data_IF_825767918898
#
_entry.id   IF_825767918898
#
_cell.length_a   1.000
_cell.length_b   1.000
_cell.length_c   1.000
_cell.angle_alpha   90.00
_cell.angle_beta   90.00
_cell.angle_gamma   90.00
#
_symmetry.space_group_name_H-M   'P 1'
#
loop_
_entity.id
_entity.type
_entity.pdbx_description
1 polymer ?
#
# COMPACT_ATOMS: atom_id res chain seq x y z
N UNK A 1 6.13 -14.69 9.43
CA UNK A 1 7.68 -14.67 9.63
C UNK A 1 7.26 -14.47 10.69
N UNK A 2 8.46 -14.20 11.85
CA UNK A 2 8.64 -13.91 12.95
C UNK A 2 8.27 -11.98 12.91
N UNK A 3 7.14 -11.29 13.01
CA UNK A 3 7.43 -9.70 13.16
C UNK A 3 8.53 -9.31 13.89
N UNK A 4 8.65 -9.86 15.28
CA UNK A 4 10.03 -9.03 15.91
C UNK A 4 11.01 -8.99 14.97
N UNK A 5 11.41 -10.46 13.99
CA UNK A 5 12.70 -10.42 13.31
C UNK A 5 13.03 -9.77 12.07
N UNK A 6 11.36 -9.56 11.85
CA UNK A 6 11.19 -8.04 10.49
C UNK A 6 11.20 -7.17 11.01
N UNK A 7 11.25 -6.52 12.40
CA UNK A 7 11.35 -5.39 13.02
C UNK A 7 12.85 -5.46 12.89
N UNK A 8 13.83 -5.90 13.73
CA UNK A 8 15.05 -5.60 13.87
C UNK A 8 15.56 -5.77 12.63
N UNK A 9 15.11 -6.33 11.52
CA UNK A 9 15.99 -6.04 10.22
C UNK A 9 15.50 -4.63 9.81
N UNK A 10 14.70 -4.67 9.68
CA UNK A 10 14.02 -3.37 9.43
C UNK A 10 14.81 -2.53 10.16
N UNK A 11 15.03 -2.16 11.70
CA UNK A 11 16.11 -1.24 12.23
C UNK A 11 17.77 -1.41 11.70
N UNK A 12 17.73 -2.51 11.51
CA UNK A 12 19.34 -2.58 11.27
C UNK A 12 19.69 -2.14 10.02
N UNK A 13 18.35 -2.02 8.59
CA UNK A 13 18.74 -1.64 7.42
C UNK A 13 18.38 0.16 7.65
N UNK A 14 17.74 1.04 8.49
CA UNK A 14 17.61 1.48 8.95
C UNK A 14 19.20 2.33 9.28
N UNK A 15 19.63 2.18 10.31
CA UNK A 15 21.05 2.65 10.55
C UNK A 15 21.92 2.40 9.69
N UNK A 16 21.91 1.43 8.22
CA UNK A 16 22.28 1.22 7.30
C UNK A 16 22.51 2.44 6.21
N UNK A 17 20.82 3.24 5.98
CA UNK A 17 20.35 4.09 5.00
C UNK A 17 20.77 5.36 5.71
N UNK A 18 20.46 5.39 7.03
CA UNK A 18 21.26 7.10 7.90
C UNK A 18 22.76 7.23 7.76
N UNK A 19 23.48 5.78 7.61
CA UNK A 19 25.03 6.57 7.50
C UNK A 19 25.58 7.11 6.59
N UNK A 20 26.26 8.04 6.79
CA UNK A 20 27.00 8.69 5.72
C UNK A 20 27.76 8.54 4.24
N UNK A 21 27.38 8.92 3.36
CA UNK A 21 27.49 8.76 2.04
C UNK A 21 26.65 6.97 1.63
N UNK A 22 25.91 6.99 2.09
CA UNK A 22 24.75 5.11 2.36
C UNK A 22 23.97 5.84 0.67
N UNK A 23 23.75 4.86 0.25
CA UNK A 23 23.42 4.82 -1.33
C UNK A 23 21.61 4.05 -0.78
N UNK A 24 20.59 4.85 -0.80
CA UNK A 24 19.38 4.14 -0.04
C UNK A 24 19.09 3.40 -1.37
N UNK A 25 19.06 3.61 -2.63
CA UNK A 25 18.93 3.05 -4.01
C UNK A 25 19.58 1.11 -3.83
N UNK A 26 20.59 1.05 -3.45
CA UNK A 26 21.73 -0.27 -3.84
C UNK A 26 20.48 -0.72 -2.23
N UNK A 27 20.62 0.06 -1.27
CA UNK A 27 19.85 -0.99 -0.39
C UNK A 27 18.70 -1.51 -0.50
N UNK A 28 17.59 -0.63 -0.65
CA UNK A 28 16.59 -0.61 -1.33
C UNK A 28 16.54 -2.20 -2.56
N UNK A 29 17.50 -2.19 -3.35
CA UNK A 29 17.15 -2.99 -4.44
C UNK A 29 17.78 -4.45 -3.48
N UNK A 30 18.76 -4.55 -2.54
CA UNK A 30 19.17 -5.28 -1.56
C UNK A 30 17.99 -5.90 -0.33
N UNK A 31 17.18 -5.23 -0.14
CA UNK A 31 16.23 -5.38 0.87
C UNK A 31 14.67 -5.27 0.78
N UNK A 32 14.53 -4.86 -0.48
CA UNK A 32 13.18 -4.18 -0.48
C UNK A 32 12.59 -5.75 -0.88
N UNK A 33 11.14 -6.32 -0.06
CA UNK A 33 10.76 -7.27 -0.27
C UNK A 33 9.37 -6.78 -1.94
N UNK A 34 9.48 -5.21 -1.90
CA UNK A 34 8.22 -5.00 -2.91
C UNK A 34 9.20 -4.77 -4.68
N UNK A 35 9.18 -6.38 -4.97
CA UNK A 35 10.05 -6.67 -6.26
C UNK A 35 10.23 -5.75 -7.16
N UNK A 36 8.93 -4.65 -7.70
CA UNK A 36 8.89 -3.82 -8.67
C UNK A 36 9.52 -2.42 -8.20
N UNK A 37 9.92 -2.00 -7.53
CA UNK A 37 10.25 -0.78 -6.78
C UNK A 37 12.10 -1.06 -6.26
N UNK A 38 12.50 -2.49 -5.70
CA UNK A 38 13.62 -3.17 -5.58
C UNK A 38 14.16 -2.93 -6.66
N UNK A 39 13.47 -3.42 -8.12
CA UNK A 39 14.10 -3.01 -9.24
C UNK A 39 14.71 -1.87 -10.12
N UNK A 40 14.39 -1.20 -9.01
CA UNK A 40 14.28 0.65 -9.39
C UNK A 40 14.90 1.07 -8.38
N UNK A 41 15.66 0.56 -7.91
CA UNK A 41 16.35 1.19 -6.36
C UNK A 41 15.63 1.57 -5.68
N UNK A 42 15.02 1.33 -5.08
CA UNK A 42 13.44 1.99 -4.45
C UNK A 42 12.60 2.96 -4.74
N UNK A 43 12.60 3.04 -6.00
CA UNK A 43 11.87 4.21 -6.40
C UNK A 43 10.50 3.86 -6.67
N UNK A 44 9.49 4.76 -6.27
CA UNK A 44 8.04 4.67 -6.46
C UNK A 44 7.29 5.81 -7.16
N UNK A 45 8.31 6.49 -7.64
CA UNK A 45 7.47 7.59 -8.61
C UNK A 45 7.32 8.49 -8.00
N UNK A 46 6.17 10.01 -8.51
CA UNK A 46 5.10 10.71 -8.09
C UNK A 46 3.95 10.31 -7.33
N UNK A 47 4.00 10.40 -6.28
CA UNK A 47 2.14 9.46 -5.35
C UNK A 47 1.81 10.54 -5.37
N UNK A 48 0.66 10.44 -5.38
CA UNK A 48 -0.41 11.58 -4.48
C UNK A 48 -1.13 10.84 -3.32
N UNK A 49 -1.35 11.61 -1.96
CA UNK A 49 -1.63 11.28 -0.77
C UNK A 49 -3.00 10.10 -0.85
N UNK A 50 -4.03 10.28 -2.43
CA UNK A 50 -4.95 9.28 -1.60
C UNK A 50 -4.33 7.98 -1.89
N UNK A 51 -3.35 8.12 -2.59
CA UNK A 51 -2.75 5.99 -3.10
C UNK A 51 -1.53 5.45 -1.46
N UNK A 52 -1.32 6.59 -1.22
CA UNK A 52 -0.78 6.45 0.16
C UNK A 52 -1.43 6.02 1.76
N UNK A 53 -1.26 4.45 1.89
CA UNK A 53 -1.98 4.78 3.06
C UNK A 53 -1.50 5.36 4.61
N UNK A 54 -2.29 6.00 5.43
CA UNK A 54 -2.60 6.49 6.49
C UNK A 54 -1.49 6.50 7.25
N UNK A 55 -1.18 5.81 7.57
CA UNK A 55 0.45 5.93 8.21
C UNK A 55 1.56 5.83 7.45
N UNK A 56 1.99 5.86 6.27
CA UNK A 56 2.74 6.28 5.79
C UNK A 56 2.74 7.94 5.56
N UNK A 57 1.38 8.13 4.98
CA UNK A 57 1.04 9.46 4.40
C UNK A 57 1.73 10.82 5.79
N UNK A 58 1.03 10.23 7.35
CA UNK A 58 1.32 11.39 8.45
C UNK A 58 3.08 11.54 8.94
N UNK A 59 3.63 10.43 8.35
CA UNK A 59 5.55 10.34 7.86
C UNK A 59 5.77 11.15 6.91
N UNK A 60 5.52 11.08 6.31
CA UNK A 60 5.85 11.42 4.54
C UNK A 60 5.63 12.86 4.94
N UNK A 61 4.85 13.14 5.01
CA UNK A 61 4.12 14.96 4.83
C UNK A 61 5.10 15.52 5.93
N UNK A 62 5.78 15.11 7.25
CA UNK A 62 6.91 15.35 8.03
C UNK A 62 7.87 15.52 7.09
N UNK A 63 8.47 14.55 6.44
CA UNK A 63 10.21 14.21 5.61
C UNK A 63 10.29 15.33 5.07
N UNK A 64 11.64 16.35 5.26
CA UNK A 64 12.15 17.31 4.15
C UNK A 64 12.71 16.32 3.21
N UNK A 65 12.55 17.15 1.65
CA UNK A 65 13.49 16.62 1.03
C UNK A 65 14.69 16.05 0.95
N UNK A 66 14.78 14.90 0.70
CA UNK A 66 16.73 13.94 1.55
C UNK A 66 16.21 12.99 2.25
N UNK A 67 15.50 13.13 3.15
CA UNK A 67 15.35 12.71 4.48
C UNK A 67 14.46 11.60 4.44
N UNK A 68 15.27 10.12 5.51
CA UNK A 68 14.62 9.34 5.62
C UNK A 68 13.91 8.65 6.76
N UNK A 69 12.71 8.25 6.49
CA UNK A 69 11.93 7.73 7.60
C UNK A 69 12.81 6.64 8.80
N UNK A 70 12.36 6.88 9.82
CA UNK A 70 11.81 5.51 10.79
C UNK A 70 11.12 4.81 9.97
N UNK A 71 11.48 3.19 10.77
CA UNK A 71 10.76 2.46 10.10
C UNK A 71 9.07 2.60 10.55
N UNK A 72 8.27 2.27 9.69
CA UNK A 72 6.83 2.90 9.88
C UNK A 72 6.33 1.10 9.92
N UNK A 73 5.78 0.66 10.81
CA UNK A 73 4.31 -0.66 11.18
C UNK A 73 3.34 0.20 10.35
N UNK A 74 3.05 -0.79 8.85
CA UNK A 74 1.58 -0.79 8.32
C UNK A 74 0.89 -1.83 8.03
N UNK A 75 -0.38 -1.85 7.87
CA UNK A 75 -0.86 -3.74 7.64
C UNK A 75 -0.12 -4.85 6.65
N UNK A 76 0.64 -4.08 5.86
CA UNK A 76 1.66 -4.83 4.76
C UNK A 76 2.78 -5.28 5.08
N UNK A 77 3.66 -4.56 6.23
CA UNK A 77 4.49 -4.89 6.93
C UNK A 77 5.34 -3.57 7.15
N UNK A 78 6.54 -3.83 7.22
CA UNK A 78 7.45 -2.29 7.80
C UNK A 78 8.14 -1.95 6.60
N UNK A 79 8.02 -0.14 6.61
CA UNK A 79 8.21 0.44 5.20
C UNK A 79 9.37 1.52 6.18
N UNK A 80 10.52 1.52 5.16
CA UNK A 80 11.58 3.04 4.94
C UNK A 80 11.44 3.42 4.30
N UNK A 81 10.79 5.00 3.95
CA UNK A 81 10.70 5.89 3.22
C UNK A 81 11.95 6.32 2.78
N UNK A 82 12.46 7.38 1.35
CA UNK A 82 13.07 8.48 1.31
C UNK A 82 12.43 9.62 0.75
N UNK A 83 12.12 10.63 1.30
CA UNK A 83 11.34 11.62 0.50
C UNK A 83 12.44 12.63 -0.49
N UNK A 84 12.02 11.78 -1.89
CA UNK A 84 13.31 12.50 -2.96
C UNK A 84 12.78 13.95 -3.57
N UNK A 85 11.44 14.27 -3.23
CA UNK A 85 10.84 15.94 -3.46
C UNK A 85 9.15 15.98 -3.10
N UNK A 86 8.67 17.13 -3.27
CA UNK A 86 7.38 17.48 -3.08
C UNK A 86 7.08 18.51 -3.94
N UNK A 87 5.82 18.20 -4.96
CA UNK A 87 5.47 18.83 -6.12
C UNK A 87 4.32 19.34 -5.65
N UNK A 88 4.06 20.23 -6.37
CA UNK A 88 2.46 21.53 -5.50
C UNK A 88 1.69 19.88 -6.87
N UNK A 89 0.32 20.02 -6.21
CA UNK A 89 -0.35 19.32 -7.71
C UNK A 89 -0.94 20.22 -8.33
N UNK A 90 -1.68 19.84 -9.89
CA UNK A 90 -2.23 20.93 -11.02
C UNK A 90 -2.79 21.89 -10.04
N UNK A 91 -3.14 22.96 -10.35
CA UNK A 91 -4.06 23.82 -9.93
C UNK A 91 -5.42 23.41 -10.03
N UNK A 92 -6.77 23.43 -9.47
CA UNK A 92 -7.69 22.68 -9.74
C UNK A 92 -9.08 23.97 -9.16
N UNK A 93 -9.79 24.58 -9.78
CA UNK A 93 -10.67 25.46 -9.47
C UNK A 93 -11.23 24.61 -7.90
N UNK A 94 -12.08 25.23 -7.08
CA UNK A 94 -12.96 24.79 -6.26
C UNK A 94 -14.56 23.84 -6.61
N UNK A 95 -14.84 24.22 -7.56
CA UNK A 95 -15.94 23.73 -8.48
C UNK A 95 -15.64 21.98 -8.85
N UNK A 96 -14.44 21.88 -9.68
CA UNK A 96 -13.69 20.82 -9.50
C UNK A 96 -13.82 19.99 -8.82
N UNK A 97 -13.09 20.61 -7.73
CA UNK A 97 -12.76 19.77 -6.31
C UNK A 97 -14.27 18.80 -5.87
N UNK A 98 -14.80 19.97 -5.84
CA UNK A 98 -16.33 19.25 -5.05
C UNK A 98 -17.01 18.80 -5.98
N UNK A 99 -16.87 18.82 -7.39
CA UNK A 99 -17.58 17.54 -8.14
C UNK A 99 -17.09 16.17 -7.76
N UNK A 100 -15.96 16.38 -8.01
CA UNK A 100 -14.81 15.35 -7.75
C UNK A 100 -15.08 14.42 -6.55
N UNK A 101 -15.62 15.38 -5.36
CA UNK A 101 -15.66 14.87 -4.14
C UNK A 101 -17.07 14.33 -3.81
N UNK A 102 -17.93 15.13 -4.81
CA UNK A 102 -19.30 13.80 -4.76
C UNK A 102 -19.44 12.55 -5.15
N UNK A 103 -18.42 12.79 -6.47
CA UNK A 103 -18.86 11.23 -6.99
C UNK A 103 -18.08 10.44 -5.79
N UNK A 104 -17.07 10.87 -5.47
CA UNK A 104 -16.18 9.95 -4.00
C UNK A 104 -17.43 9.80 -3.02
N UNK A 105 -17.79 10.36 -2.23
CA UNK A 105 -18.80 10.22 -1.32
C UNK A 105 -19.52 9.40 -1.57
N UNK A 106 -20.20 9.44 -3.09
CA UNK A 106 -21.49 8.80 -3.49
C UNK A 106 -20.89 7.65 -3.77
N UNK A 107 -19.97 6.97 -4.32
CA UNK A 107 -18.80 5.19 -3.92
C UNK A 107 -18.75 5.42 -3.27
N UNK A 108 -18.42 5.34 -2.14
CA UNK A 108 -17.94 4.98 -1.16
C UNK A 108 -18.96 4.74 0.17
N UNK A 109 -20.31 5.81 -0.20
CA UNK A 109 -21.73 5.24 0.44
C UNK A 109 -22.31 4.03 -0.33
N UNK A 110 -21.94 3.93 -1.61
CA UNK A 110 -22.81 2.73 -2.15
C UNK A 110 -22.25 1.55 -1.84
N UNK A 111 -20.48 1.16 -2.14
CA UNK A 111 -19.59 0.32 -1.28
C UNK A 111 -19.94 0.36 -0.11
N UNK A 112 -20.31 0.99 0.58
CA UNK A 112 -20.54 0.76 2.11
C UNK A 112 -22.13 0.13 2.45
N UNK A 113 -22.89 0.51 1.56
CA UNK A 113 -24.38 0.00 1.70
C UNK A 113 -24.17 -1.35 1.21
N UNK A 114 -23.93 -1.51 -0.38
CA UNK A 114 -23.70 -2.81 -0.48
C UNK A 114 -22.68 -3.93 0.04
N UNK A 115 -21.72 -3.48 1.42
CA UNK A 115 -21.19 -4.56 2.17
C UNK A 115 -22.54 -4.64 3.38
N UNK A 116 -23.16 -3.79 3.33
CA UNK A 116 -23.88 -3.99 4.44
C UNK A 116 -24.99 -4.81 4.23
N UNK A 117 -25.94 -5.22 2.81
CA UNK A 117 -26.36 -5.54 2.51
C UNK A 117 -25.95 -6.95 2.50
N UNK A 118 -24.99 -7.07 1.77
CA UNK A 118 -24.84 -8.45 1.57
C UNK A 118 -23.97 -9.14 3.47
N UNK A 119 -23.91 -8.29 3.79
CA UNK A 119 -23.43 -8.99 5.43
C UNK A 119 -25.21 -9.46 5.96
N UNK A 120 -26.11 -8.78 5.84
CA UNK A 120 -27.52 -8.91 6.38
C UNK A 120 -27.90 -10.19 5.40
N UNK A 121 -27.92 -10.06 4.31
CA UNK A 121 -28.18 -11.45 3.47
C UNK A 121 -27.92 -12.76 3.75
N UNK A 122 -26.14 -12.50 3.68
CA UNK A 122 -25.78 -13.67 4.55
C UNK A 122 -25.90 -14.47 6.00
N UNK A 123 -26.18 -13.05 6.99
CA UNK A 123 -26.88 -13.32 8.50
C UNK A 123 -28.02 -14.16 8.26
N UNK A 124 -28.98 -13.77 7.33
CA UNK A 124 -30.45 -14.15 7.20
C UNK A 124 -30.68 -15.33 6.01
N UNK A 125 -29.62 -16.33 5.50
CA UNK A 125 -29.71 -16.59 4.74
C UNK A 125 -28.45 -18.02 4.90
N UNK A 126 -28.42 -19.32 5.36
CA UNK A 126 -27.18 -19.93 5.11
C UNK A 126 -26.63 -20.40 3.64
N UNK A 127 -25.37 -19.46 3.40
CA UNK A 127 -24.90 -19.66 1.59
C UNK A 127 -23.90 -20.67 2.14
N UNK A 128 -24.08 -21.86 2.16
CA UNK A 128 -23.41 -23.33 1.60
C UNK A 128 -22.52 -22.82 0.38
N UNK A 129 -20.88 -22.90 0.95
CA UNK A 129 -20.07 -22.95 -0.77
C UNK A 129 -19.70 -23.98 -1.30
N UNK A 130 -19.79 -24.83 -1.92
CA UNK A 130 -19.47 -26.41 -2.30
C UNK A 130 -17.68 -26.01 -2.07
N UNK A 131 -16.88 -26.17 -1.60
CA UNK A 131 -15.15 -26.21 -1.44
C UNK A 131 -14.67 -26.78 -2.39
N UNK A 132 -15.80 -28.23 -2.64
CA UNK A 132 -15.01 -29.23 -3.09
C UNK A 132 -15.42 -28.90 -4.38
N UNK A 133 -16.31 -28.36 -5.14
CA UNK A 133 -16.65 -28.34 -6.39
C UNK A 133 -15.70 -26.85 -6.96
N UNK A 134 -15.90 -26.25 -6.04
CA UNK A 134 -14.50 -24.90 -6.26
C UNK A 134 -13.37 -25.42 -6.46
N UNK A 135 -12.63 -26.08 -5.35
CA UNK A 135 -11.34 -26.38 -6.01
C UNK A 135 -11.06 -27.15 -7.05
N UNK A 136 -12.16 -28.07 -7.15
CA UNK A 136 -11.97 -28.34 -8.94
C UNK A 136 -12.56 -27.80 -9.87
N UNK A 137 -12.87 -27.00 -10.02
CA UNK A 137 -12.81 -25.79 -11.16
C UNK A 137 -11.92 -25.07 -11.11
N UNK A 138 -11.10 -24.83 -10.02
CA UNK A 138 -9.84 -23.80 -9.83
C UNK A 138 -8.55 -24.87 -10.40
N UNK A 139 -8.56 -26.64 -10.27
CA UNK A 139 -7.66 -27.46 -10.99
C UNK A 139 -7.85 -27.33 -12.34
N UNK A 140 -9.16 -27.61 -13.04
CA UNK A 140 -9.06 -27.45 -14.41
C UNK A 140 -8.68 -26.20 -14.75
N UNK A 141 -9.13 -25.10 -14.38
CA UNK A 141 -8.73 -23.85 -15.11
C UNK A 141 -7.26 -23.37 -15.04
N UNK A 142 -6.05 -24.18 -13.82
CA UNK A 142 -4.66 -24.18 -13.92
C UNK A 142 -4.57 -25.23 -15.10
N UNK A 143 -4.93 -26.15 -14.99
CA UNK A 143 -4.39 -27.20 -16.15
C UNK A 143 -5.02 -27.05 -17.43
N UNK A 144 -5.86 -25.82 -18.04
CA UNK A 144 -5.70 -25.31 -19.17
C UNK A 144 -5.13 -24.46 -19.40
N UNK A 145 -4.38 -23.56 -18.32
CA UNK A 145 -3.38 -22.49 -19.03
C UNK A 145 -1.86 -23.13 -19.17
N UNK A 146 -1.76 -24.60 -19.44
CA UNK A 146 -0.42 -25.07 -19.52
C UNK A 146 -0.48 -25.62 -21.44
#
# INVERSE_FOLDING_TARGET
EDQLAVREKAIAIYKKVTADGADFGALASLHSDHKDSAMKGGEAGWITDDKVVPELRAVISQLKTGEVSQPIQTAKGIHIVKNQGVRPGPDRSVDEVVARLRVAVRKKSAERRRKALVRDLASKQSVEIDVAAVKKVIAEVIASRQ
#
